data_IF_755861170052
#
_entry.id   IF_755861170052
#
_cell.length_a   1.000
_cell.length_b   1.000
_cell.length_c   1.000
_cell.angle_alpha   90.00
_cell.angle_beta   90.00
_cell.angle_gamma   90.00
#
_symmetry.space_group_name_H-M   'P 1'
#
loop_
_entity.id
_entity.type
_entity.pdbx_description
1 polymer ?
#
# COMPACT_ATOMS: atom_id res chain seq x y z
N UNK A 1 -1.73 9.03 17.53
CA UNK A 1 -3.57 8.87 16.84
C UNK A 1 -3.28 8.45 15.41
N UNK A 2 -3.17 9.49 14.70
CA UNK A 2 -3.00 9.54 12.76
C UNK A 2 -1.90 8.27 12.61
N UNK A 3 -0.96 7.66 13.31
CA UNK A 3 -0.64 5.89 12.69
C UNK A 3 -1.27 5.35 13.57
N UNK A 4 -2.19 5.38 14.17
CA UNK A 4 -3.06 4.35 15.16
C UNK A 4 -4.31 3.96 13.93
N UNK A 5 -4.97 5.08 13.27
CA UNK A 5 -6.16 4.89 12.34
C UNK A 5 -5.03 4.47 11.30
N UNK A 6 -3.79 5.03 10.66
CA UNK A 6 -3.18 4.24 9.63
C UNK A 6 -3.17 3.21 9.36
N UNK A 7 -2.86 2.16 10.71
CA UNK A 7 -2.53 1.02 10.90
C UNK A 7 -3.86 0.58 10.88
N UNK A 8 -5.15 0.86 11.62
CA UNK A 8 -6.38 -0.22 11.52
C UNK A 8 -6.71 0.33 9.79
N UNK A 9 -6.52 1.19 8.85
CA UNK A 9 -6.79 1.24 7.56
C UNK A 9 -6.00 0.36 6.87
N UNK A 10 -4.32 -0.13 7.22
CA UNK A 10 -3.66 -0.96 6.36
C UNK A 10 -4.45 -2.37 6.68
N UNK A 11 -4.70 -2.54 7.83
CA UNK A 11 -4.98 -3.51 8.26
C UNK A 11 -6.45 -4.37 8.01
N UNK A 12 -7.27 -3.27 7.84
CA UNK A 12 -8.48 -3.30 6.61
C UNK A 12 -8.85 -3.49 5.03
N UNK A 13 -7.76 -3.29 4.28
CA UNK A 13 -6.94 -3.60 3.37
C UNK A 13 -7.61 -5.39 2.99
N UNK A 14 -6.96 -6.03 3.79
CA UNK A 14 -6.79 -7.45 3.73
C UNK A 14 -8.21 -8.17 4.32
N UNK A 15 -8.90 -7.47 4.90
CA UNK A 15 -10.11 -8.05 5.71
C UNK A 15 -11.61 -8.19 5.26
N UNK A 16 -11.78 -9.90 4.96
CA UNK A 16 -12.60 -10.44 4.29
C UNK A 16 -14.33 -9.64 4.38
N UNK A 17 -14.46 -8.63 5.40
CA UNK A 17 -15.45 -7.79 6.07
C UNK A 17 -15.78 -6.75 5.18
N UNK A 18 -14.55 -6.07 4.62
CA UNK A 18 -14.49 -5.41 3.44
C UNK A 18 -15.35 -5.35 2.41
N UNK A 19 -15.71 -4.26 1.72
CA UNK A 19 -16.46 -4.45 0.12
C UNK A 19 -15.26 -4.26 -0.81
N UNK A 20 -15.42 -4.33 -2.03
CA UNK A 20 -14.12 -3.40 -2.62
C UNK A 20 -14.44 -2.15 -3.03
N UNK A 21 -15.10 -1.51 -3.12
CA UNK A 21 -15.55 -0.10 -3.06
C UNK A 21 -14.91 0.67 -1.42
N UNK A 22 -15.39 -0.18 -0.75
CA UNK A 22 -14.37 0.54 0.67
C UNK A 22 -13.13 0.05 0.99
N UNK A 23 -12.14 -0.95 0.42
CA UNK A 23 -10.96 -0.95 -0.31
C UNK A 23 -10.27 -0.03 -1.09
N UNK A 24 -11.23 0.37 -2.06
CA UNK A 24 -11.07 1.63 -2.66
C UNK A 24 -10.52 2.95 -2.34
N UNK A 25 -11.92 2.88 -1.32
CA UNK A 25 -11.61 3.97 -0.55
C UNK A 25 -10.51 4.03 0.27
N UNK A 26 -10.19 3.34 1.29
CA UNK A 26 -9.25 3.28 2.00
C UNK A 26 -7.71 3.19 1.11
N UNK A 27 -7.81 2.93 -0.08
CA UNK A 27 -6.65 3.48 -0.52
C UNK A 27 -6.29 4.88 -1.26
N UNK A 28 -7.54 5.53 -1.55
CA UNK A 28 -7.61 6.80 -1.84
C UNK A 28 -7.09 7.91 -0.69
N UNK A 29 -7.45 7.04 0.35
CA UNK A 29 -7.26 8.43 1.67
C UNK A 29 -5.70 7.72 2.19
N UNK A 30 -5.47 6.52 1.89
CA UNK A 30 -4.09 6.38 1.64
C UNK A 30 -3.24 7.59 0.67
N UNK A 31 -3.46 7.46 -0.11
CA UNK A 31 -2.87 8.18 -1.51
C UNK A 31 -3.19 10.12 -0.96
N UNK A 32 -4.32 10.20 -0.46
CA UNK A 32 -4.48 11.80 -0.29
C UNK A 32 -3.29 11.83 1.10
N UNK A 33 -3.08 11.21 2.12
CA UNK A 33 -2.45 11.62 3.37
C UNK A 33 -0.64 11.17 3.37
N UNK A 34 -0.37 10.51 1.91
CA UNK A 34 1.00 10.19 1.59
C UNK A 34 1.35 11.42 0.92
N UNK A 35 0.58 12.25 0.09
CA UNK A 35 0.71 12.81 -0.77
C UNK A 35 1.25 14.00 -0.12
N UNK A 36 2.51 14.74 -0.65
CA UNK A 36 3.37 15.69 -0.07
C UNK A 36 2.33 17.30 -0.57
N UNK A 37 1.73 17.59 0.83
CA UNK A 37 0.99 19.09 0.53
C UNK A 37 1.96 19.71 0.06
N UNK A 38 2.83 19.71 -0.08
CA UNK A 38 3.91 21.31 -0.61
C UNK A 38 5.31 20.33 -1.16
N UNK A 39 6.24 21.27 -1.77
CA UNK A 39 7.45 20.25 -2.50
C UNK A 39 8.23 21.02 -1.10
N UNK A 40 8.23 21.47 -0.34
CA UNK A 40 9.06 22.01 1.03
C UNK A 40 8.52 20.66 2.18
N UNK A 41 7.97 19.85 2.08
CA UNK A 41 7.58 18.78 2.98
C UNK A 41 8.68 17.73 3.10
N UNK A 42 10.25 18.27 4.14
CA UNK A 42 11.31 17.86 4.20
C UNK A 42 10.90 16.61 5.07
N UNK A 43 9.62 15.66 5.19
CA UNK A 43 9.68 14.90 6.51
C UNK A 43 8.98 13.48 5.68
N UNK A 44 9.38 12.55 5.28
CA UNK A 44 8.84 11.55 4.88
C UNK A 44 8.75 10.26 5.76
N UNK A 45 8.44 10.35 7.29
CA UNK A 45 8.60 9.63 8.09
C UNK A 45 7.50 8.90 8.35
N UNK A 46 6.12 9.73 7.60
CA UNK A 46 4.71 8.55 7.26
C UNK A 46 5.16 7.77 6.25
N UNK A 47 5.49 8.38 5.12
CA UNK A 47 5.83 7.48 4.27
C UNK A 47 6.59 6.04 4.54
N UNK A 48 7.79 6.46 5.27
CA UNK A 48 8.52 5.37 5.34
C UNK A 48 8.17 4.68 6.53
N UNK A 49 6.69 5.12 7.15
CA UNK A 49 6.35 4.45 8.39
C UNK A 49 5.39 3.20 7.65
N UNK A 50 4.46 3.45 6.78
CA UNK A 50 3.50 3.30 5.67
C UNK A 50 4.38 2.16 5.21
N UNK A 51 5.31 2.14 4.51
CA UNK A 51 6.36 0.90 3.70
C UNK A 51 6.42 -0.12 4.61
N UNK A 52 6.87 -0.08 6.19
CA UNK A 52 7.72 -0.50 6.76
C UNK A 52 6.18 -1.60 7.42
N UNK A 53 5.19 -0.94 7.39
CA UNK A 53 3.71 -1.70 8.44
C UNK A 53 2.44 -1.79 7.13
N UNK A 54 2.76 -1.42 5.79
CA UNK A 54 1.77 -1.55 5.64
C UNK A 54 1.74 -1.82 3.75
N UNK A 55 3.31 -2.15 3.26
CA UNK A 55 3.34 -2.51 2.08
C UNK A 55 2.93 -3.99 1.25
N UNK A 56 2.97 -4.70 2.48
CA UNK A 56 2.49 -6.39 2.41
C UNK A 56 1.17 -6.17 2.13
N UNK A 57 0.35 -5.31 2.90
CA UNK A 57 -1.39 -5.49 2.31
C UNK A 57 -1.55 -4.66 1.53
N UNK A 58 -0.81 -3.97 0.94
CA UNK A 58 -0.57 -3.24 -0.05
C UNK A 58 -0.65 -4.02 -1.31
N UNK A 59 0.25 -4.44 -1.39
CA UNK A 59 0.70 -5.36 -2.55
C UNK A 59 -0.34 -6.63 -2.79
N UNK A 60 -1.07 -7.23 -1.80
CA UNK A 60 -2.12 -8.32 -1.15
C UNK A 60 -3.27 -7.41 -2.48
N UNK A 61 -3.51 -6.79 -1.89
CA UNK A 61 -4.53 -6.19 -2.41
C UNK A 61 -4.65 -5.76 -4.29
N UNK A 62 -3.37 -5.35 -4.52
CA UNK A 62 -2.98 -5.43 -6.12
C UNK A 62 -2.63 -6.35 -6.68
N UNK A 63 -1.86 -7.72 -6.27
CA UNK A 63 -1.71 -8.94 -6.88
C UNK A 63 -3.10 -9.37 -6.79
N UNK A 64 -4.48 -9.05 -6.05
CA UNK A 64 -5.69 -9.80 -6.34
C UNK A 64 -6.65 -9.65 -7.61
N UNK A 65 -6.91 -10.39 -8.26
CA UNK A 65 -6.90 -10.72 -9.70
C UNK A 65 -8.75 -10.45 -9.23
N UNK A 66 -9.67 -9.30 -9.86
CA UNK A 66 -11.02 -9.00 -9.71
C UNK A 66 -11.85 -10.17 -10.04
N UNK A 67 -12.60 -10.55 -9.49
CA UNK A 67 -13.69 -12.11 -9.35
C UNK A 67 -13.08 -13.08 -9.34
N UNK A 68 -11.86 -13.27 -8.65
CA UNK A 68 -11.13 -14.55 -8.40
C UNK A 68 -11.99 -15.34 -7.24
N UNK A 69 -11.78 -16.44 -7.27
CA UNK A 69 -12.86 -17.09 -5.96
C UNK A 69 -12.07 -17.72 -5.15
N UNK A 70 -12.12 -16.82 -3.71
CA UNK A 70 -12.30 -16.97 -2.41
C UNK A 70 -10.37 -16.20 -2.15
N UNK A 71 -10.36 -15.04 -3.44
CA UNK A 71 -9.73 -13.39 -3.14
C UNK A 71 -10.33 -12.59 -2.24
N UNK A 72 -9.81 -11.82 -2.14
CA UNK A 72 -10.29 -10.55 -1.88
C UNK A 72 -11.16 -9.36 -3.03
N UNK A 73 -11.90 -9.24 -2.04
CA UNK A 73 -13.19 -8.12 -3.04
C UNK A 73 -12.32 -6.85 -3.53
N UNK A 74 -12.14 -6.83 -5.03
CA UNK A 74 -11.55 -5.76 -5.42
C UNK A 74 -12.62 -5.83 -6.47
N UNK A 75 -12.13 -3.87 -6.94
CA UNK A 75 -12.72 -3.52 -8.39
C UNK A 75 -12.03 -3.48 -9.22
N UNK A 76 -12.56 -3.59 -10.31
CA UNK A 76 -11.68 -3.48 -11.93
C UNK A 76 -10.79 -2.43 -11.43
N UNK A 77 -10.92 -1.15 -11.12
CA UNK A 77 -10.12 -0.12 -10.25
C UNK A 77 -9.09 -0.33 -9.75
N UNK A 78 -9.42 -1.41 -8.66
CA UNK A 78 -8.23 -1.55 -7.56
C UNK A 78 -6.38 -1.37 -8.13
N UNK A 79 -6.03 -2.01 -9.18
CA UNK A 79 -5.42 -2.42 -9.60
C UNK A 79 -4.36 -0.67 -9.82
N UNK A 80 -5.26 0.20 -10.57
CA UNK A 80 -4.68 1.56 -10.77
C UNK A 80 -4.77 2.18 -10.18
N UNK A 81 -5.37 2.30 -8.95
CA UNK A 81 -5.13 2.92 -7.28
C UNK A 81 -3.91 2.92 -6.69
N UNK A 82 -4.04 0.72 -6.43
CA UNK A 82 -2.58 0.58 -6.15
C UNK A 82 -1.32 0.78 -6.55
N UNK A 83 -1.31 0.99 -7.71
CA UNK A 83 -0.12 1.49 -8.44
C UNK A 83 0.12 3.24 -8.45
N UNK A 84 -0.73 3.85 -8.48
CA UNK A 84 -0.92 5.07 -7.77
C UNK A 84 -0.12 5.72 -6.39
N UNK A 85 -0.46 4.63 -5.50
CA UNK A 85 -0.14 4.69 -4.19
C UNK A 85 1.40 4.26 -3.89
N UNK A 86 1.72 3.10 -4.85
CA UNK A 86 3.10 2.72 -4.95
C UNK A 86 3.99 3.43 -5.43
N UNK A 87 3.68 4.19 -6.49
CA UNK A 87 4.18 5.53 -7.26
C UNK A 87 4.46 6.59 -5.96
N UNK A 88 3.32 6.75 -5.53
CA UNK A 88 3.66 7.93 -4.53
C UNK A 88 4.78 7.79 -3.53
N UNK A 89 4.64 6.25 -3.19
CA UNK A 89 5.08 5.67 -1.42
C UNK A 89 6.65 5.71 -1.86
N UNK A 90 7.13 5.50 -3.68
CA UNK A 90 8.56 5.10 -4.22
C UNK A 90 8.96 6.77 -4.38
N UNK A 91 7.83 7.38 -4.88
CA UNK A 91 8.70 8.93 -5.32
C UNK A 91 8.73 9.79 -3.74
N UNK A 92 7.95 9.58 -2.86
CA UNK A 92 8.61 10.44 -1.55
C UNK A 92 10.20 10.02 -0.67
N UNK A 93 10.82 8.70 -1.66
CA UNK A 93 11.49 7.56 -0.91
C UNK A 93 13.03 9.02 -1.77
N UNK A 94 13.92 9.39 -0.82
CA UNK A 94 14.61 10.28 -0.15
C UNK A 94 16.12 10.01 -0.73
N UNK A 95 16.84 8.94 -0.66
CA UNK A 95 18.40 8.22 -0.26
C UNK A 95 18.15 6.91 -0.95
N UNK A 96 18.99 6.19 -1.72
CA UNK A 96 19.02 4.90 -2.06
C UNK A 96 18.91 3.63 -0.74
N UNK A 97 19.27 4.21 0.32
CA UNK A 97 19.26 3.08 1.61
C UNK A 97 17.50 3.32 1.59
N UNK A 98 17.13 3.53 1.22
CA UNK A 98 15.10 3.79 1.25
C UNK A 98 14.48 2.90 -0.08
N UNK A 99 15.30 3.28 -1.10
CA UNK A 99 15.01 2.97 -2.32
C UNK A 99 14.90 1.17 -2.00
N UNK A 100 16.10 0.83 -1.99
CA UNK A 100 16.63 -0.43 -1.46
C UNK A 100 16.21 -1.28 -0.94
N UNK A 101 15.45 -0.39 0.57
CA UNK A 101 14.45 -1.02 1.19
C UNK A 101 13.10 -1.25 0.82
N UNK A 102 12.59 -0.38 0.16
CA UNK A 102 11.20 -0.90 -0.62
C UNK A 102 11.42 -1.37 -1.36
N UNK A 103 12.48 -2.10 -2.09
CA UNK A 103 12.85 -2.72 -3.25
C UNK A 103 12.71 -3.97 -2.61
N UNK A 104 13.63 -4.59 -1.83
CA UNK A 104 13.84 -5.73 -0.85
C UNK A 104 12.48 -6.46 -0.45
N UNK A 105 11.61 -5.19 -0.13
CA UNK A 105 10.66 -5.54 0.49
C UNK A 105 9.43 -6.11 -0.19
N UNK A 106 9.79 -5.43 -1.52
CA UNK A 106 8.49 -5.91 -2.78
C UNK A 106 9.08 -7.63 -2.82
N UNK A 107 10.47 -7.77 -3.14
CA UNK A 107 10.92 -9.18 -3.87
C UNK A 107 11.04 -9.67 -2.56
N UNK A 108 11.34 -9.85 -1.29
CA UNK A 108 11.01 -10.53 -0.17
C UNK A 108 8.93 -10.83 -0.32
N UNK A 109 8.20 -10.47 -0.77
CA UNK A 109 7.04 -10.46 -0.90
C UNK A 109 6.41 -11.27 -2.28
N UNK A 110 7.21 -10.83 -3.14
CA UNK A 110 6.88 -11.71 -4.40
C UNK A 110 7.85 -13.47 -4.46
N UNK A 111 9.27 -13.36 -3.46
CA UNK A 111 9.77 -14.91 -3.68
C UNK A 111 9.31 -15.53 -2.60
N UNK A 112 8.26 -15.38 -1.51
CA UNK A 112 7.88 -15.90 -0.49
C UNK A 112 6.08 -16.38 -1.29
N UNK A 113 6.03 -16.06 -2.83
CA UNK A 113 5.04 -16.93 -3.61
C UNK A 113 5.61 -17.97 -4.44
N UNK A 114 6.84 -18.60 -4.24
CA UNK A 114 7.68 -18.91 -5.44
C UNK A 114 8.63 -19.93 -4.22
N UNK A 115 8.21 -19.83 -2.90
CA UNK A 115 9.07 -20.60 -1.98
C UNK A 115 7.97 -22.39 -1.42
N UNK A 116 8.44 -23.16 -2.01
CA UNK A 116 7.84 -24.86 -1.67
C UNK A 116 7.75 -24.69 0.19
#
# INVERSE_FOLDING_TARGET
ELRLLLRWLLEALTRAGISSYGRDSILNLLINVIAPKSLQASNNSLTLWVIDHGLQEILEVGGTVPHSPGGLRVTDNTPMTVAVLLSKLYEALKCDSERENFHRLCEDYVRDWFQD
#
